data_IF_529549479837
#
_entry.id   IF_529549479837
#
_cell.length_a   1.000
_cell.length_b   1.000
_cell.length_c   1.000
_cell.angle_alpha   90.00
_cell.angle_beta   90.00
_cell.angle_gamma   90.00
#
_symmetry.space_group_name_H-M   'P 1'
#
loop_
_entity.id
_entity.type
_entity.pdbx_description
1 polymer ?
#
# COMPACT_ATOMS: atom_id res chain seq x y z
N UNK A 1 9.24 9.44 -5.75
CA UNK A 1 10.15 8.59 -5.82
C UNK A 1 10.33 8.01 -4.76
N UNK A 2 9.68 6.23 -4.49
CA UNK A 2 10.11 5.46 -3.73
C UNK A 2 11.04 4.96 -3.58
N UNK A 3 11.96 5.87 -2.16
CA UNK A 3 13.45 4.69 -2.15
C UNK A 3 13.21 3.40 -1.52
N UNK A 4 13.35 2.41 -2.51
CA UNK A 4 13.70 1.30 -2.59
C UNK A 4 14.30 0.59 -1.28
N UNK A 5 14.91 1.14 -0.92
CA UNK A 5 15.95 1.13 0.14
C UNK A 5 15.67 1.32 1.65
N UNK A 6 14.89 1.82 1.97
CA UNK A 6 14.32 2.29 3.15
C UNK A 6 13.73 0.85 4.38
N UNK A 7 13.10 -0.08 3.35
CA UNK A 7 12.99 -1.37 3.87
C UNK A 7 13.21 -2.55 4.32
N UNK A 8 14.18 -2.41 2.87
CA UNK A 8 14.58 -4.30 2.65
C UNK A 8 13.21 -5.38 2.75
N UNK A 9 11.91 -4.54 2.28
CA UNK A 9 10.55 -5.56 2.08
C UNK A 9 10.27 -5.31 0.92
N UNK A 10 9.87 -6.74 0.56
CA UNK A 10 9.00 -6.80 -0.93
C UNK A 10 7.85 -6.17 -0.93
N UNK A 11 7.30 -5.57 -1.73
CA UNK A 11 6.09 -4.72 -2.21
C UNK A 11 5.40 -5.98 -3.15
N UNK A 12 4.58 -6.48 -2.95
CA UNK A 12 3.69 -7.39 -4.60
C UNK A 12 2.41 -6.72 -4.57
N UNK A 13 2.04 -6.73 -5.72
CA UNK A 13 0.64 -6.58 -6.05
C UNK A 13 0.11 -7.47 -7.54
N UNK A 14 -0.77 -8.01 -7.14
CA UNK A 14 -1.58 -9.06 -8.02
C UNK A 14 -2.39 -8.20 -8.62
N UNK A 15 -2.68 -8.65 -9.57
CA UNK A 15 -3.71 -8.02 -10.68
C UNK A 15 -4.71 -9.02 -11.27
N UNK A 16 -5.63 -9.38 -11.46
CA UNK A 16 -6.57 -9.92 -12.31
C UNK A 16 -6.25 -10.59 -13.72
N UNK A 17 -6.00 -11.60 -14.57
CA UNK A 17 -5.93 -11.80 -15.28
C UNK A 17 -7.43 -11.35 -15.90
N UNK A 18 -7.85 -10.34 -16.40
CA UNK A 18 -8.93 -9.86 -17.11
C UNK A 18 -10.01 -9.88 -16.19
N UNK A 19 -10.79 -8.59 -16.62
CA UNK A 19 -12.19 -8.39 -16.20
C UNK A 19 -12.57 -8.71 -17.29
N UNK A 20 -13.85 -8.93 -17.49
CA UNK A 20 -15.28 -9.06 -19.17
C UNK A 20 -15.46 -7.61 -19.14
N UNK A 21 -15.79 -6.84 -19.61
CA UNK A 21 -16.66 -5.54 -20.08
C UNK A 21 -16.33 -4.40 -18.72
N UNK A 22 -15.48 -3.44 -19.03
CA UNK A 22 -15.82 -2.28 -18.47
C UNK A 22 -15.69 -2.10 -17.39
N UNK A 23 -14.92 -2.75 -16.37
CA UNK A 23 -14.77 -2.70 -15.22
C UNK A 23 -13.30 -2.76 -14.56
N UNK A 24 -12.70 -2.21 -13.45
CA UNK A 24 -11.52 -2.12 -13.42
C UNK A 24 -11.00 -3.34 -12.59
N UNK A 25 -9.84 -4.01 -12.95
CA UNK A 25 -9.30 -4.97 -12.78
C UNK A 25 -8.69 -5.16 -11.16
N UNK A 26 -9.32 -6.15 -10.52
CA UNK A 26 -9.39 -6.41 -8.64
C UNK A 26 -8.20 -6.59 -8.56
N UNK A 27 -7.13 -5.90 -7.70
CA UNK A 27 -6.09 -5.53 -7.16
C UNK A 27 -5.91 -6.19 -5.75
N UNK A 28 -4.95 -6.75 -5.59
CA UNK A 28 -4.48 -7.13 -4.16
C UNK A 28 -3.00 -6.65 -3.68
N UNK A 29 -3.02 -7.02 -2.52
CA UNK A 29 -1.17 -5.75 -2.15
C UNK A 29 -0.59 -6.88 -1.24
N UNK A 30 1.00 -6.78 -0.68
CA UNK A 30 1.28 -7.50 -0.07
C UNK A 30 2.77 -6.95 0.17
N UNK A 31 3.04 -7.07 1.56
CA UNK A 31 3.96 -6.40 1.82
C UNK A 31 5.12 -7.22 3.04
N UNK A 32 6.25 -8.03 2.97
CA UNK A 32 6.79 -9.01 3.97
C UNK A 32 8.27 -8.36 3.56
N UNK A 33 9.18 -9.04 4.62
CA UNK A 33 10.17 -9.45 4.76
C UNK A 33 10.24 -10.52 4.02
N UNK A 34 9.56 -11.52 3.80
CA UNK A 34 9.60 -12.67 3.20
C UNK A 34 8.52 -12.41 1.57
N UNK A 35 9.68 -12.74 0.75
CA UNK A 35 9.04 -12.34 -0.68
C UNK A 35 7.63 -13.68 -1.06
N UNK A 36 7.97 -14.58 -0.31
CA UNK A 36 6.53 -15.84 -0.76
C UNK A 36 5.72 -15.15 0.03
N UNK A 37 5.39 -14.83 1.56
CA UNK A 37 4.25 -14.38 2.20
C UNK A 37 3.56 -13.10 1.27
N UNK A 38 4.86 -12.10 0.98
CA UNK A 38 4.27 -11.23 -0.02
C UNK A 38 2.98 -11.49 -0.65
N UNK A 39 3.52 -12.31 -1.75
CA UNK A 39 3.30 -12.75 -2.83
C UNK A 39 2.09 -13.49 -2.60
N UNK A 40 2.02 -14.26 -1.66
CA UNK A 40 0.36 -15.41 -0.51
C UNK A 40 -0.29 -14.25 -0.16
N UNK A 41 0.18 -12.69 0.12
CA UNK A 41 -1.04 -11.87 0.81
C UNK A 41 -1.45 -10.93 -0.31
N UNK A 42 -0.74 -11.24 -1.19
CA UNK A 42 -1.33 -9.86 -2.69
C UNK A 42 -2.36 -10.94 -3.55
N UNK A 43 -1.87 -12.40 -3.31
CA UNK A 43 -3.20 -13.11 -4.28
C UNK A 43 -4.34 -13.02 -3.17
N UNK A 44 -3.88 -13.89 -2.10
CA UNK A 44 -5.29 -14.04 -1.61
C UNK A 44 -5.91 -12.27 -0.86
N UNK A 45 -5.51 -11.02 -1.08
CA UNK A 45 -6.39 -10.09 -0.60
C UNK A 45 -7.06 -9.75 -2.17
N UNK A 46 -6.27 -9.94 -3.00
CA UNK A 46 -6.68 -10.03 -4.83
C UNK A 46 -7.72 -11.15 -4.79
N UNK A 47 -8.26 -11.90 -4.54
CA UNK A 47 -9.03 -13.37 -4.27
C UNK A 47 -10.17 -12.65 -2.98
N UNK A 48 -10.07 -12.36 -2.46
CA UNK A 48 -11.03 -11.99 -1.13
C UNK A 48 -11.35 -10.53 -1.81
N UNK A 49 -11.17 -9.30 -2.53
CA UNK A 49 -11.94 -8.45 -3.03
C UNK A 49 -12.56 -8.89 -4.23
N UNK A 50 -12.16 -9.57 -4.86
CA UNK A 50 -12.78 -10.19 -5.67
C UNK A 50 -14.26 -10.88 -5.45
N UNK A 51 -14.08 -11.62 -4.22
CA UNK A 51 -15.27 -12.49 -3.80
C UNK A 51 -16.41 -11.38 -2.56
N UNK A 52 -15.45 -10.39 -2.49
CA UNK A 52 -16.21 -9.34 -1.35
C UNK A 52 -16.90 -7.79 -1.81
N UNK A 53 -16.69 -7.99 -3.22
CA UNK A 53 -17.18 -6.94 -3.78
C UNK A 53 -18.87 -6.57 -3.50
N UNK A 54 -19.09 -5.39 -3.26
CA UNK A 54 -20.36 -4.70 -3.28
C UNK A 54 -21.03 -3.82 -4.57
N UNK A 55 -22.22 -4.05 -4.17
CA UNK A 55 -22.62 -4.13 -5.57
C UNK A 55 -22.44 -2.24 -5.48
N UNK A 56 -22.53 -1.74 -5.05
CA UNK A 56 -21.32 0.12 -5.02
C UNK A 56 -20.00 0.15 -5.47
N UNK A 57 -19.21 -0.90 -4.79
CA UNK A 57 -17.97 -1.13 -5.29
C UNK A 57 -17.84 -1.36 -6.90
N UNK A 58 -19.06 -2.32 -7.01
CA UNK A 58 -19.14 -2.61 -8.75
C UNK A 58 -19.43 -1.51 -9.69
N UNK A 59 -20.17 -0.67 -9.35
CA UNK A 59 -20.59 0.66 -9.62
C UNK A 59 -19.53 2.01 -10.14
N UNK A 60 -18.72 2.01 -8.66
CA UNK A 60 -18.00 2.83 -8.49
C UNK A 60 -16.66 2.48 -9.54
N UNK A 61 -16.62 1.49 -9.63
CA UNK A 61 -15.59 0.88 -11.26
C UNK A 61 -15.63 1.25 -11.80
N UNK A 62 -16.97 0.97 -12.63
CA UNK A 62 -17.40 0.72 -14.24
C UNK A 62 -17.90 2.37 -14.14
N UNK A 63 -18.32 3.31 -13.33
CA UNK A 63 -18.09 4.58 -13.52
C UNK A 63 -16.32 4.78 -13.84
N UNK A 64 -15.70 4.85 -13.22
CA UNK A 64 -14.42 4.97 -13.17
C UNK A 64 -13.83 4.59 -14.53
N UNK A 65 -14.21 3.25 -14.90
CA UNK A 65 -13.47 2.34 -16.14
C UNK A 65 -13.89 3.20 -17.41
N UNK A 66 -15.42 3.81 -17.38
CA UNK A 66 -15.62 4.37 -18.22
C UNK A 66 -15.31 6.14 -18.40
N UNK A 67 -15.16 6.72 -17.35
CA UNK A 67 -14.17 7.88 -17.28
C UNK A 67 -13.06 7.87 -17.56
N UNK A 68 -12.21 6.87 -17.52
CA UNK A 68 -10.93 6.68 -17.97
C UNK A 68 -10.67 6.02 -19.57
N UNK A 69 -11.49 5.57 -19.95
CA UNK A 69 -12.21 4.80 -21.10
C UNK A 69 -12.16 6.10 -22.32
N UNK A 70 -13.02 6.77 -21.55
CA UNK A 70 -13.23 8.17 -22.29
C UNK A 70 -11.99 9.46 -22.87
N UNK A 71 -11.01 9.01 -21.85
CA UNK A 71 -9.79 9.90 -21.83
C UNK A 71 -8.64 9.30 -22.84
N UNK A 72 -8.04 9.57 -24.06
CA UNK A 72 -7.20 9.24 -24.42
C UNK A 72 -5.40 9.32 -23.68
N UNK A 73 -5.70 10.14 -23.35
CA UNK A 73 -4.21 10.35 -21.69
C UNK A 73 -4.41 8.95 -20.86
N UNK A 74 -6.03 8.62 -20.38
CA UNK A 74 -5.75 7.54 -19.45
C UNK A 74 -6.28 6.36 -19.66
N UNK A 75 -6.99 5.99 -20.97
CA UNK A 75 -6.88 4.90 -20.93
C UNK A 75 -6.08 3.71 -21.04
N UNK A 76 -5.25 4.28 -21.22
CA UNK A 76 -3.65 2.77 -20.72
C UNK A 76 -3.63 2.64 -19.51
N UNK A 77 -4.59 3.25 -18.56
CA UNK A 77 -4.38 3.30 -17.18
C UNK A 77 -5.41 2.32 -16.93
N UNK A 78 -6.55 1.30 -17.88
CA UNK A 78 -7.44 0.82 -17.06
C UNK A 78 -6.58 -1.24 -17.83
N UNK A 79 -5.50 -1.00 -18.16
CA UNK A 79 -4.69 -2.38 -18.64
C UNK A 79 -3.15 -2.46 -19.02
N UNK A 80 -2.50 -1.71 -17.53
CA UNK A 80 -1.43 -1.36 -16.80
C UNK A 80 -0.08 -2.58 -18.00
N UNK A 81 -0.02 -2.89 -18.74
CA UNK A 81 1.53 -3.50 -19.36
C UNK A 81 2.52 -3.25 -18.58
N UNK A 82 3.55 -4.24 -17.98
CA UNK A 82 4.45 -3.85 -17.30
C UNK A 82 5.17 -4.78 -18.55
N UNK A 83 6.53 -3.88 -19.16
CA UNK A 83 7.52 -3.86 -20.42
C UNK A 83 8.72 -4.33 -19.46
N UNK A 84 8.87 -4.45 -18.05
CA UNK A 84 10.38 -4.58 -17.69
C UNK A 84 10.78 -6.20 -17.41
N UNK A 85 11.60 -6.76 -18.10
CA UNK A 85 12.12 -7.64 -17.78
C UNK A 85 12.03 -8.03 -16.20
N UNK A 86 11.16 -8.87 -15.54
CA UNK A 86 11.50 -9.56 -14.25
C UNK A 86 12.30 -10.27 -14.06
N UNK A 87 13.44 -9.62 -13.25
CA UNK A 87 14.99 -9.85 -12.64
C UNK A 87 14.64 -11.17 -11.68
N UNK A 88 15.33 -12.35 -11.74
CA UNK A 88 15.14 -13.28 -10.72
C UNK A 88 14.90 -12.47 -9.54
N UNK A 89 13.98 -13.61 -8.64
CA UNK A 89 14.29 -13.04 -7.34
C UNK A 89 14.92 -14.01 -6.60
N UNK A 90 15.67 -13.32 -6.00
CA UNK A 90 16.30 -14.34 -4.88
C UNK A 90 16.06 -13.95 -3.46
N UNK A 91 15.34 -15.16 -3.35
CA UNK A 91 14.33 -15.33 -2.27
C UNK A 91 14.94 -15.81 -0.74
N UNK A 92 15.52 -14.20 -0.17
CA UNK A 92 15.93 -14.47 1.23
C UNK A 92 15.03 -14.63 2.05
N UNK A 93 14.96 -16.07 2.92
CA UNK A 93 13.91 -15.87 4.34
C UNK A 93 14.21 -14.89 5.10
N UNK A 94 13.15 -14.42 5.59
CA UNK A 94 13.86 -14.30 7.26
C UNK A 94 14.27 -15.02 7.98
N UNK A 95 15.50 -14.78 8.75
CA UNK A 95 15.68 -15.53 9.85
C UNK A 95 15.41 -15.45 11.09
N UNK A 96 15.30 -13.95 11.10
CA UNK A 96 14.58 -13.59 12.45
C UNK A 96 12.80 -13.56 12.94
N UNK A 97 13.17 -14.15 13.91
CA UNK A 97 11.76 -14.19 14.59
C UNK A 97 10.98 -12.57 14.87
N UNK A 98 9.60 -13.08 15.04
CA UNK A 98 8.33 -11.46 14.51
C UNK A 98 9.05 -10.08 15.20
N UNK A 99 9.54 -10.64 16.55
CA UNK A 99 9.79 -9.06 17.51
C UNK A 99 10.92 -8.29 16.83
N UNK A 100 11.67 -9.08 16.11
CA UNK A 100 13.17 -8.60 15.52
C UNK A 100 12.35 -8.10 14.58
N UNK A 101 11.73 -8.42 13.73
CA UNK A 101 11.76 -8.16 12.69
C UNK A 101 10.62 -7.00 12.77
N UNK A 102 10.10 -6.45 13.49
CA UNK A 102 9.44 -5.03 14.01
C UNK A 102 10.29 -4.20 14.19
N UNK A 103 11.20 -4.59 15.21
CA UNK A 103 12.06 -3.75 15.56
C UNK A 103 12.82 -3.19 14.80
N UNK A 104 13.39 -4.10 13.75
CA UNK A 104 14.17 -3.81 12.79
C UNK A 104 14.04 -2.77 11.82
N UNK A 105 12.53 -3.00 11.79
CA UNK A 105 11.51 -1.71 10.39
C UNK A 105 11.73 -0.65 11.59
N UNK A 106 11.51 -0.73 12.35
CA UNK A 106 11.28 0.38 13.20
C UNK A 106 12.60 1.04 13.35
N UNK A 107 13.48 0.63 13.54
CA UNK A 107 14.78 1.38 13.29
C UNK A 107 15.66 1.72 12.29
N UNK A 108 15.01 1.05 11.21
CA UNK A 108 15.17 1.35 9.20
C UNK A 108 14.33 2.70 9.01
N UNK A 109 13.02 2.77 9.19
CA UNK A 109 12.32 4.10 9.34
C UNK A 109 13.24 5.22 10.91
N UNK A 110 13.53 4.62 11.11
CA UNK A 110 14.19 5.49 12.34
C UNK A 110 16.03 6.26 11.08
N UNK A 111 16.20 5.23 10.99
CA UNK A 111 17.73 5.59 10.32
C UNK A 111 17.22 6.52 9.07
N UNK A 112 16.03 6.22 8.52
CA UNK A 112 15.73 7.11 7.09
C UNK A 112 14.46 8.39 7.65
N UNK A 113 14.73 9.14 9.01
CA UNK A 113 14.45 10.19 9.66
C UNK A 113 13.05 9.79 9.73
N UNK A 114 12.35 8.62 9.29
CA UNK A 114 11.01 8.54 9.96
C UNK A 114 10.53 8.20 11.22
N UNK A 115 9.82 8.66 12.22
CA UNK A 115 9.59 8.23 13.30
C UNK A 115 8.02 7.54 13.23
N UNK A 116 8.19 6.59 13.99
CA UNK A 116 7.10 5.22 14.20
C UNK A 116 6.24 5.94 15.73
N UNK A 117 5.25 6.19 15.37
CA UNK A 117 4.25 6.03 16.43
C UNK A 117 3.32 4.92 16.44
N UNK A 118 2.72 5.19 17.70
CA UNK A 118 1.78 3.45 18.09
C UNK A 118 1.22 3.83 19.20
N UNK A 119 -0.31 3.42 19.27
CA UNK A 119 -1.48 3.50 20.24
C UNK A 119 -1.82 1.57 20.51
N UNK A 120 -1.75 1.53 21.17
CA UNK A 120 -3.19 0.09 22.04
C UNK A 120 -4.35 0.56 21.92
N UNK A 121 -5.10 -0.09 20.83
CA UNK A 121 -6.50 0.18 20.92
C UNK A 121 -7.22 -0.67 21.82
N UNK A 122 -6.79 -2.06 21.97
CA UNK A 122 -7.52 -3.37 23.03
C UNK A 122 -6.13 -4.28 23.17
N UNK A 123 -6.19 -4.54 24.30
CA UNK A 123 -4.83 -5.67 24.84
C UNK A 123 -6.06 -6.75 26.00
N UNK A 124 -6.19 -7.89 25.41
CA UNK A 124 -6.44 -9.38 26.10
C UNK A 124 -5.36 -10.01 26.30
N UNK A 125 -4.32 -9.43 27.15
CA UNK A 125 -3.23 -10.57 27.37
C UNK A 125 -3.52 -12.36 27.08
N UNK A 126 -3.00 -13.02 26.27
CA UNK A 126 -3.06 -14.47 25.69
C UNK A 126 -4.19 -14.48 24.92
N UNK A 127 -5.00 -13.18 24.49
CA UNK A 127 -5.77 -13.88 23.37
C UNK A 127 -5.87 -12.96 21.85
N UNK A 128 -5.60 -11.60 22.58
CA UNK A 128 -5.07 -10.48 21.19
C UNK A 128 -4.92 -9.03 21.52
N UNK A 129 -4.09 -8.64 20.80
CA UNK A 129 -3.68 -6.95 20.80
C UNK A 129 -3.77 -6.63 19.62
N UNK A 130 -4.29 -5.43 19.56
CA UNK A 130 -4.84 -4.71 18.69
C UNK A 130 -4.31 -2.89 18.96
N UNK A 131 -3.11 -3.01 17.87
CA UNK A 131 -2.35 -1.63 18.27
C UNK A 131 -2.43 -0.94 16.47
N UNK A 132 -2.80 0.54 16.62
CA UNK A 132 -2.79 1.62 15.68
C UNK A 132 -1.34 1.62 15.48
N UNK A 133 -0.40 1.84 14.24
CA UNK A 133 0.40 2.20 13.61
C UNK A 133 0.33 3.69 13.11
N UNK A 134 0.69 4.84 13.33
CA UNK A 134 1.07 5.60 12.15
C UNK A 134 2.73 6.36 11.87
N UNK A 135 2.71 6.52 10.59
CA UNK A 135 4.48 6.98 10.41
C UNK A 135 4.11 8.11 9.81
N UNK A 136 4.44 9.48 10.27
CA UNK A 136 4.16 10.59 9.16
C UNK A 136 5.06 10.39 8.19
N UNK A 137 4.65 10.78 6.91
CA UNK A 137 5.23 11.43 5.26
C UNK A 137 4.99 9.50 5.38
N UNK A 138 4.66 8.91 5.35
CA UNK A 138 4.37 7.73 4.75
C UNK A 138 2.62 7.92 4.18
N UNK A 139 3.04 7.90 2.91
CA UNK A 139 1.57 8.21 2.15
C UNK A 139 0.24 6.88 2.44
N UNK A 140 -0.65 7.67 2.85
CA UNK A 140 -1.82 7.02 2.55
C UNK A 140 -2.87 6.51 1.54
N UNK A 141 -2.02 6.10 0.50
CA UNK A 141 -3.24 6.09 -0.62
C UNK A 141 -4.15 4.97 -0.60
N UNK A 142 -4.23 4.36 0.52
CA UNK A 142 -5.61 3.55 0.55
C UNK A 142 -6.97 4.38 0.98
N UNK A 143 -6.19 6.11 1.60
CA UNK A 143 -7.73 6.72 1.98
C UNK A 143 -7.95 7.78 0.66
N UNK A 144 -6.65 7.65 -0.18
CA UNK A 144 -7.72 7.99 -1.34
C UNK A 144 -8.29 6.73 -2.12
N UNK A 145 -7.86 5.75 -2.37
CA UNK A 145 -8.67 4.39 -3.04
C UNK A 145 -10.32 4.86 -2.09
N UNK A 146 -10.61 5.09 -0.67
CA UNK A 146 -12.02 5.10 -0.13
C UNK A 146 -12.70 6.25 -0.33
N UNK A 147 -12.02 7.67 -1.10
CA UNK A 147 -12.72 8.27 -1.66
C UNK A 147 -12.70 9.52 -0.34
N UNK A 148 -11.83 9.26 0.33
CA UNK A 148 -11.60 9.94 1.32
C UNK A 148 -10.49 11.69 1.01
N UNK A 149 -10.76 12.78 0.46
CA UNK A 149 -9.86 13.51 0.72
C UNK A 149 -8.40 13.67 0.91
N UNK A 150 -7.15 13.48 0.64
CA UNK A 150 -5.88 13.71 1.41
C UNK A 150 -5.49 14.45 0.69
N UNK A 151 -4.53 15.11 1.91
CA UNK A 151 -3.71 16.55 1.27
C UNK A 151 -2.31 15.76 1.23
N UNK A 152 -1.29 16.00 0.54
CA UNK A 152 0.18 15.13 0.23
C UNK A 152 0.65 16.18 1.64
N UNK A 153 1.64 14.95 2.46
CA UNK A 153 1.95 16.12 3.55
C UNK A 153 2.80 16.72 3.18
N UNK A 154 3.38 16.97 2.04
CA UNK A 154 4.60 17.67 0.77
C UNK A 154 4.41 19.05 1.17
N UNK A 155 2.77 18.77 1.14
CA UNK A 155 2.25 20.57 0.93
C UNK A 155 1.96 21.15 2.49
N UNK A 156 1.97 20.13 3.36
CA UNK A 156 1.82 20.55 4.38
C UNK A 156 3.00 20.93 5.38
N UNK A 157 4.36 20.39 5.03
CA UNK A 157 5.26 20.59 5.28
C UNK A 157 6.13 21.45 5.21
N UNK A 158 5.57 22.50 3.81
CA UNK A 158 6.17 23.57 3.29
C UNK A 158 5.70 24.64 3.90
N UNK A 159 4.25 24.93 4.08
CA UNK A 159 2.72 25.33 4.97
C UNK A 159 3.41 25.75 6.47
N UNK A 160 4.12 24.50 6.74
CA UNK A 160 4.07 25.05 8.73
C UNK A 160 5.81 25.59 8.58
N UNK A 161 6.60 25.43 7.28
CA UNK A 161 8.22 25.93 7.62
C UNK A 161 7.94 27.53 7.36
N UNK A 162 7.07 28.06 6.31
CA UNK A 162 7.05 29.33 6.21
C UNK A 162 6.22 30.14 7.67
N UNK A 163 5.75 29.62 8.25
CA UNK A 163 4.96 30.18 9.84
C UNK A 163 5.49 29.81 10.78
N UNK A 164 6.98 29.72 10.90
CA UNK A 164 8.29 29.29 11.51
C UNK A 164 9.36 29.76 11.36
N UNK A 165 9.46 30.77 10.49
CA UNK A 165 10.52 31.59 9.85
C UNK A 165 10.22 33.08 10.45
N UNK A 166 9.47 33.71 11.63
CA UNK A 166 9.57 34.57 12.44
C UNK A 166 9.30 34.28 13.89
N UNK A 167 9.74 33.08 14.56
CA UNK A 167 10.22 33.30 15.60
C UNK A 167 11.54 32.25 16.02
#
# INVERSE_FOLDING_TARGET
MFDRRILRRLFCIAIAARDVDCSLSVVGSGCSADPAVALYRAVSEQLQCSRLRSLKEIQEDQRTACMLGSSRRLSNLLTPTVDYPTEPLNWQTPTKGMRAQIQHAAENLHAHGRAVFYRTLFNKPGVACVVQAYIPGLERFHLIRSGIPVVPQSTLSQGLREKNAYL
#
